data_IF_335716619769
#
_entry.id   IF_335716619769
#
_cell.length_a   1.000
_cell.length_b   1.000
_cell.length_c   1.000
_cell.angle_alpha   90.00
_cell.angle_beta   90.00
_cell.angle_gamma   90.00
#
_symmetry.space_group_name_H-M   'P 1'
#
loop_
_entity.id
_entity.type
_entity.pdbx_description
1 polymer ?
#
# COMPACT_ATOMS: atom_id res chain seq x y z
N UNK A 1 -18.11 -4.48 -0.90
CA UNK A 1 -16.80 -3.88 -0.76
C UNK A 1 -16.22 -3.52 -2.14
N UNK A 2 -15.34 -2.49 -3.19
CA UNK A 2 -14.85 -2.38 -3.72
C UNK A 2 -13.35 -2.94 -4.02
N UNK A 3 -13.36 -4.04 -5.17
CA UNK A 3 -11.64 -4.91 -5.16
C UNK A 3 -10.95 -4.12 -6.24
N UNK A 4 -9.81 -3.53 -5.67
CA UNK A 4 -8.23 -3.05 -6.79
C UNK A 4 -7.41 -4.32 -6.78
N UNK A 5 -6.69 -4.26 -8.08
CA UNK A 5 -5.13 -4.99 -8.10
C UNK A 5 -3.95 -4.04 -8.48
N UNK A 6 -3.10 -4.63 -7.78
CA UNK A 6 -1.80 -3.75 -7.94
C UNK A 6 -1.11 -4.36 -8.72
N UNK A 7 -0.36 -4.45 -9.86
CA UNK A 7 0.42 -5.14 -11.08
C UNK A 7 1.76 -5.57 -10.32
N UNK A 8 2.07 -6.25 -9.35
CA UNK A 8 2.82 -6.33 -8.55
C UNK A 8 3.68 -7.78 -9.62
N UNK A 9 3.15 -8.63 -10.61
CA UNK A 9 3.91 -9.00 -11.54
C UNK A 9 4.46 -8.81 -12.45
N UNK A 10 4.04 -7.37 -12.93
CA UNK A 10 4.44 -6.78 -14.40
C UNK A 10 4.80 -5.05 -13.59
N UNK A 11 5.27 -5.25 -12.49
CA UNK A 11 6.21 -4.30 -11.80
C UNK A 11 7.39 -3.77 -12.62
N UNK A 12 8.14 -4.58 -12.58
CA UNK A 12 9.55 -4.41 -13.56
C UNK A 12 8.99 -4.38 -15.04
N UNK A 13 8.45 -4.58 -15.71
CA UNK A 13 7.83 -4.28 -17.01
C UNK A 13 7.48 -3.42 -17.49
N UNK A 14 6.65 -2.67 -16.35
CA UNK A 14 6.05 -1.40 -16.53
C UNK A 14 7.07 0.10 -15.92
N UNK A 15 7.81 -0.55 -15.18
CA UNK A 15 8.74 0.30 -14.34
C UNK A 15 10.13 0.36 -14.90
N UNK A 16 10.71 -1.24 -15.10
CA UNK A 16 12.33 -1.03 -15.15
C UNK A 16 12.24 -1.45 -16.75
N UNK A 17 12.18 -2.13 -17.62
CA UNK A 17 12.17 -2.92 -18.49
C UNK A 17 11.35 -2.38 -19.71
N UNK A 18 10.24 -1.38 -19.14
CA UNK A 18 9.19 -0.65 -19.86
C UNK A 18 8.86 -1.65 -21.21
N UNK A 19 8.46 -2.96 -20.72
CA UNK A 19 8.08 -3.80 -22.09
C UNK A 19 6.88 -4.10 -21.84
N UNK A 20 5.76 -3.56 -21.06
CA UNK A 20 4.63 -2.99 -21.23
C UNK A 20 3.99 -1.82 -20.62
N UNK A 21 2.67 -1.13 -21.52
CA UNK A 21 2.57 -0.36 -21.10
C UNK A 21 0.74 -0.07 -19.97
N UNK A 22 0.75 1.19 -20.09
CA UNK A 22 -0.30 1.33 -18.84
C UNK A 22 -1.18 0.62 -19.33
N UNK A 23 -1.82 1.11 -20.73
CA UNK A 23 -2.70 0.80 -21.37
C UNK A 23 -2.96 -0.75 -21.49
N UNK A 24 -1.79 -1.55 -21.43
CA UNK A 24 -1.65 -2.82 -21.87
C UNK A 24 -2.11 -3.75 -20.91
N UNK A 25 -1.82 -3.06 -19.23
CA UNK A 25 -2.50 -3.34 -18.25
C UNK A 25 -3.57 -3.53 -17.41
N UNK A 26 -3.96 -1.93 -18.05
CA UNK A 26 -5.97 -1.72 -18.23
C UNK A 26 -6.84 -2.55 -18.60
N UNK A 27 -6.42 -2.76 -20.15
CA UNK A 27 -6.99 -3.60 -20.70
C UNK A 27 -6.66 -5.34 -20.76
N UNK A 28 -5.46 -6.13 -20.19
CA UNK A 28 -5.34 -6.96 -19.70
C UNK A 28 -6.21 -7.48 -18.23
N UNK A 29 -5.79 -6.48 -17.29
CA UNK A 29 -6.84 -6.78 -16.12
C UNK A 29 -8.23 -6.42 -15.71
N UNK A 30 -8.99 -5.89 -17.10
CA UNK A 30 -10.39 -5.45 -17.25
C UNK A 30 -11.04 -7.10 -17.96
N UNK A 31 -10.24 -7.50 -18.60
CA UNK A 31 -10.38 -8.44 -19.28
C UNK A 31 -10.21 -9.76 -18.66
N UNK A 32 -9.32 -10.08 -17.65
CA UNK A 32 -8.80 -11.30 -17.10
C UNK A 32 -9.41 -11.18 -15.51
N UNK A 33 -9.64 -10.13 -14.85
CA UNK A 33 -9.75 -9.90 -13.19
C UNK A 33 -11.03 -9.49 -13.15
N UNK A 34 -11.98 -10.21 -11.86
CA UNK A 34 -12.98 -9.65 -11.31
C UNK A 34 -12.62 -8.28 -10.12
N UNK A 35 -12.40 -7.60 -10.49
CA UNK A 35 -12.12 -6.69 -9.91
C UNK A 35 -12.58 -5.38 -10.29
N UNK A 36 -12.79 -4.39 -9.17
CA UNK A 36 -13.47 -2.95 -9.64
C UNK A 36 -12.00 -1.67 -9.73
N UNK A 37 -11.24 -1.71 -10.03
CA UNK A 37 -10.51 -1.02 -9.61
C UNK A 37 -9.15 -1.36 -10.13
N UNK A 38 -7.99 -0.45 -10.48
CA UNK A 38 -6.35 -0.70 -10.59
C UNK A 38 -5.86 0.77 -9.46
N UNK A 39 -5.03 -0.20 -8.73
CA UNK A 39 -4.26 1.09 -7.87
C UNK A 39 -2.57 1.08 -8.94
N UNK A 40 -2.35 2.30 -8.77
CA UNK A 40 -1.27 2.54 -9.63
C UNK A 40 -0.42 3.15 -8.82
N UNK A 41 1.44 2.81 -9.53
CA UNK A 41 2.43 3.24 -8.60
C UNK A 41 3.29 4.60 -9.67
N UNK A 42 3.68 5.43 -8.40
CA UNK A 42 4.10 6.68 -9.08
C UNK A 42 5.27 6.41 -9.82
N UNK A 43 6.04 5.43 -10.06
CA UNK A 43 6.94 5.07 -11.04
C UNK A 43 6.74 4.89 -12.55
N UNK A 44 4.92 4.43 -12.60
CA UNK A 44 4.79 4.00 -14.04
C UNK A 44 3.97 5.13 -14.34
N UNK A 45 3.36 6.12 -13.83
CA UNK A 45 2.24 7.20 -13.63
C UNK A 45 2.95 8.08 -14.59
N UNK A 46 1.80 8.53 -15.53
CA UNK A 46 2.93 9.94 -16.40
C UNK A 46 2.79 11.34 -15.59
N UNK A 47 3.67 11.55 -14.72
CA UNK A 47 3.38 12.50 -13.73
C UNK A 47 3.11 14.04 -14.23
N UNK A 48 3.92 14.38 -15.19
CA UNK A 48 3.90 15.46 -16.07
C UNK A 48 3.06 15.74 -17.15
N UNK A 49 2.52 14.92 -17.34
CA UNK A 49 1.19 14.74 -18.64
C UNK A 49 -0.11 14.94 -18.30
N UNK A 50 -0.80 16.03 -17.88
CA UNK A 50 -1.94 16.08 -17.50
C UNK A 50 -3.01 15.60 -19.14
N UNK A 51 -2.74 15.83 -19.75
CA UNK A 51 -3.93 14.46 -21.05
C UNK A 51 -3.37 13.46 -21.15
N UNK A 52 -2.51 13.00 -20.92
CA UNK A 52 -1.85 11.45 -20.64
C UNK A 52 -2.70 11.21 -19.52
N UNK A 53 -2.77 12.00 -18.29
CA UNK A 53 -3.81 11.43 -17.01
C UNK A 53 -5.24 11.38 -17.41
N UNK A 54 -5.42 12.33 -17.72
CA UNK A 54 -7.22 12.66 -18.54
C UNK A 54 -7.10 11.08 -19.21
N UNK A 55 -6.89 10.38 -20.16
CA UNK A 55 -6.77 10.12 -21.19
C UNK A 55 -6.67 8.49 -20.30
N UNK A 56 -5.86 8.09 -19.79
CA UNK A 56 -5.74 7.26 -18.76
C UNK A 56 -7.05 6.55 -18.09
N UNK A 57 -7.23 8.25 -17.43
CA UNK A 57 -8.64 8.37 -16.37
C UNK A 57 -10.12 7.55 -17.67
N UNK A 58 -10.36 7.87 -18.20
CA UNK A 58 -10.68 7.40 -19.08
C UNK A 58 -11.26 6.46 -19.70
N UNK A 59 -9.83 5.77 -20.50
CA UNK A 59 -9.64 4.23 -20.32
C UNK A 59 -10.31 3.37 -19.11
N UNK A 60 -10.06 3.44 -18.01
CA UNK A 60 -10.50 2.90 -16.85
C UNK A 60 -11.61 3.52 -17.13
N UNK A 61 -12.12 4.07 -16.50
CA UNK A 61 -13.43 4.63 -17.26
C UNK A 61 -14.54 3.60 -18.41
N UNK A 62 -13.90 3.52 -19.12
CA UNK A 62 -14.49 2.87 -20.47
C UNK A 62 -14.60 1.97 -19.76
N UNK A 63 -13.73 1.08 -19.82
CA UNK A 63 -13.20 -0.70 -18.92
C UNK A 63 -14.65 -0.68 -17.68
N UNK A 64 -14.80 -0.22 -17.28
CA UNK A 64 -15.63 -0.03 -15.87
C UNK A 64 -15.11 -0.61 -14.64
N UNK A 65 -13.39 0.29 -14.80
CA UNK A 65 -12.39 0.33 -13.88
C UNK A 65 -12.18 1.72 -12.98
N UNK A 66 -12.05 1.96 -11.69
CA UNK A 66 -11.81 3.32 -10.96
C UNK A 66 -10.06 2.72 -10.39
N UNK A 67 -9.54 3.87 -10.20
CA UNK A 67 -8.43 4.17 -9.88
C UNK A 67 -8.12 4.47 -8.17
N UNK A 68 -8.69 3.94 -7.19
CA UNK A 68 -8.78 3.80 -6.35
C UNK A 68 -7.76 4.65 -5.32
N UNK A 69 -6.59 4.34 -5.52
CA UNK A 69 -5.25 4.96 -4.64
C UNK A 69 -3.98 4.77 -5.79
N UNK A 70 -3.18 5.87 -5.17
CA UNK A 70 -1.40 6.23 -6.04
C UNK A 70 -0.75 5.43 -4.73
N UNK A 71 0.22 4.83 -4.78
CA UNK A 71 1.41 4.45 -4.22
C UNK A 71 2.18 4.87 -5.07
N UNK A 72 2.57 5.94 -3.37
CA UNK A 72 4.34 6.75 -3.42
C UNK A 72 5.00 6.53 -2.24
N UNK A 73 5.74 6.51 -2.38
CA UNK A 73 6.95 6.35 -1.64
C UNK A 73 8.04 7.45 -0.70
N UNK A 74 7.76 8.06 -0.19
CA UNK A 74 8.69 9.27 0.35
C UNK A 74 9.51 8.86 1.53
N UNK A 75 10.40 9.73 1.29
CA UNK A 75 11.52 9.36 2.20
C UNK A 75 11.40 10.77 3.37
N UNK A 76 10.78 10.45 4.10
CA UNK A 76 10.32 11.34 5.04
C UNK A 76 11.33 11.83 6.49
N UNK A 77 12.27 10.32 6.53
CA UNK A 77 13.49 10.78 7.65
C UNK A 77 14.60 11.04 7.19
N UNK A 78 14.82 11.16 5.79
CA UNK A 78 16.05 12.24 4.92
C UNK A 78 16.52 13.14 6.16
N UNK A 79 17.89 12.74 6.74
CA UNK A 79 18.48 13.66 7.44
C UNK A 79 19.16 15.23 7.28
N UNK A 80 19.33 15.44 5.70
CA UNK A 80 19.17 16.83 5.04
C UNK A 80 17.77 17.48 4.44
N UNK A 81 17.63 18.42 5.31
CA UNK A 81 16.47 19.24 5.66
C UNK A 81 15.69 19.78 4.02
N UNK A 82 16.64 19.72 3.08
CA UNK A 82 16.00 20.52 1.63
C UNK A 82 15.52 18.97 0.77
N UNK A 83 16.51 17.81 1.36
CA UNK A 83 15.55 16.61 0.92
C UNK A 83 14.69 16.39 1.35
N UNK A 84 14.04 16.13 2.62
CA UNK A 84 12.48 16.15 2.99
C UNK A 84 11.67 17.14 2.42
N UNK A 85 12.34 18.12 2.03
CA UNK A 85 11.38 19.86 1.05
C UNK A 85 11.01 19.03 0.18
N UNK A 86 11.90 18.59 -1.30
CA UNK A 86 12.06 18.00 -1.89
C UNK A 86 10.80 16.63 -1.69
N UNK A 87 10.97 15.75 -0.90
CA UNK A 87 10.02 14.54 -0.83
C UNK A 87 8.21 14.99 -0.64
N UNK A 88 8.46 16.46 0.57
CA UNK A 88 7.01 16.98 0.66
C UNK A 88 6.86 17.35 -0.78
N UNK A 89 7.06 18.45 -1.49
CA UNK A 89 7.28 18.49 -2.93
C UNK A 89 6.52 17.50 -3.62
N UNK A 90 7.02 16.41 -3.75
CA UNK A 90 6.49 15.39 -4.95
C UNK A 90 5.72 14.35 -4.15
N UNK A 91 5.52 14.16 -2.99
CA UNK A 91 3.84 13.65 -2.14
C UNK A 91 3.12 14.50 -2.39
N UNK A 92 3.31 15.94 -2.53
CA UNK A 92 2.09 16.77 -2.84
C UNK A 92 1.38 16.67 -4.52
N UNK A 93 2.31 16.79 -5.14
CA UNK A 93 2.17 15.66 -6.46
C UNK A 93 1.64 14.94 -6.86
N UNK A 94 2.38 14.31 -5.76
CA UNK A 94 1.19 12.81 -5.84
C UNK A 94 -0.04 13.04 -5.65
N UNK A 95 -0.41 13.66 -4.44
CA UNK A 95 -1.78 13.87 -4.42
C UNK A 95 -2.61 14.54 -5.54
N UNK A 96 -2.05 15.48 -6.07
CA UNK A 96 -2.62 16.15 -6.93
C UNK A 96 -2.87 15.11 -8.23
N UNK A 97 -2.23 14.05 -8.65
CA UNK A 97 -1.91 13.21 -9.71
C UNK A 97 -2.87 12.51 -9.43
N UNK A 98 -2.93 11.88 -8.18
CA UNK A 98 -4.21 10.94 -7.53
C UNK A 98 -5.78 11.64 -8.17
N UNK A 99 -5.62 12.98 -7.53
CA UNK A 99 -6.97 13.19 -8.17
C UNK A 99 -7.32 13.82 -9.41
N UNK A 100 -6.48 13.96 -10.07
CA UNK A 100 -6.25 13.72 -11.51
C UNK A 100 -6.94 12.70 -12.72
N UNK A 101 -6.49 11.27 -11.80
CA UNK A 101 -6.67 9.86 -12.10
C UNK A 101 -8.00 9.88 -11.59
N UNK A 102 -8.69 10.68 -10.94
CA UNK A 102 -10.07 10.70 -9.98
C UNK A 102 -9.92 9.55 -9.05
N UNK A 103 -8.87 9.27 -8.40
CA UNK A 103 -8.75 8.72 -7.08
C UNK A 103 -8.89 9.21 -5.84
N UNK A 104 -8.77 8.75 -4.74
CA UNK A 104 -9.41 9.05 -3.76
C UNK A 104 -8.62 9.03 -2.19
N UNK A 105 -7.58 8.11 -2.31
CA UNK A 105 -6.63 7.83 -1.51
C UNK A 105 -5.26 7.68 -2.19
N UNK A 106 -3.44 8.47 -1.47
CA UNK A 106 -2.68 8.69 -1.84
C UNK A 106 -1.70 8.35 -0.73
N UNK A 107 -1.21 6.99 -0.66
CA UNK A 107 -0.13 6.06 0.47
C UNK A 107 1.15 7.43 0.53
N UNK A 108 1.07 7.32 1.70
CA UNK A 108 2.64 7.37 2.25
C UNK A 108 3.25 6.46 3.10
N UNK A 109 4.41 6.98 3.22
CA UNK A 109 4.97 6.10 4.26
C UNK A 109 5.80 7.23 5.29
N UNK A 110 6.60 6.29 6.17
CA UNK A 110 7.34 7.49 7.19
C UNK A 110 8.86 7.45 6.25
N UNK A 111 9.60 6.58 5.46
CA UNK A 111 10.98 6.93 5.12
C UNK A 111 11.71 5.82 5.45
N UNK A 112 13.25 5.78 5.23
CA UNK A 112 13.89 4.40 5.74
C UNK A 112 14.80 4.89 7.61
N UNK A 113 14.75 3.95 7.98
CA UNK A 113 15.10 3.44 9.14
C UNK A 113 16.60 3.69 9.32
N UNK A 114 17.28 4.50 9.39
CA UNK A 114 18.82 5.04 9.58
C UNK A 114 18.99 4.59 10.96
N UNK A 115 20.89 3.81 10.83
CA UNK A 115 20.82 3.65 12.18
C UNK A 115 21.36 4.37 12.86
N UNK A 116 21.58 5.62 12.62
CA UNK A 116 22.18 7.35 13.29
C UNK A 116 20.49 7.73 13.53
N UNK A 117 19.68 7.64 13.14
CA UNK A 117 18.61 7.81 13.18
C UNK A 117 17.38 7.31 14.40
N UNK A 118 17.11 8.44 15.69
CA UNK A 118 16.66 7.80 16.74
C UNK A 118 15.14 7.95 16.17
N UNK A 119 14.46 7.11 17.00
CA UNK A 119 12.88 6.60 17.17
C UNK A 119 12.05 8.02 17.37
N UNK A 120 12.22 9.03 18.32
CA UNK A 120 11.67 9.95 18.17
C UNK A 120 11.82 11.24 18.07
N UNK A 121 13.22 11.21 17.11
CA UNK A 121 13.87 12.22 16.07
C UNK A 121 12.89 11.58 14.42
N UNK A 122 12.82 10.42 14.10
CA UNK A 122 12.53 9.93 13.32
C UNK A 122 10.75 10.48 13.02
N UNK A 123 10.50 9.81 14.44
CA UNK A 123 8.91 9.72 14.42
C UNK A 123 8.66 11.93 14.46
N UNK A 124 9.09 12.39 14.83
CA UNK A 124 9.17 13.86 14.76
C UNK A 124 9.11 14.37 13.09
N UNK A 125 10.05 14.01 12.60
CA UNK A 125 10.53 14.06 11.17
C UNK A 125 8.85 14.06 10.39
N UNK A 126 9.17 12.73 10.51
CA UNK A 126 7.80 12.31 9.59
C UNK A 126 6.57 12.64 9.74
N UNK A 127 6.15 12.89 10.84
CA UNK A 127 4.78 13.74 11.29
C UNK A 127 5.26 14.98 10.64
N UNK A 128 6.26 16.01 10.89
CA UNK A 128 6.18 16.95 10.22
C UNK A 128 6.06 17.06 8.97
N UNK A 129 7.04 16.23 7.87
CA UNK A 129 6.35 15.89 6.57
C UNK A 129 5.16 16.04 5.97
N UNK A 130 4.30 14.46 6.68
CA UNK A 130 3.09 14.29 6.57
C UNK A 130 2.17 14.80 6.80
N UNK A 131 2.43 16.19 7.96
CA UNK A 131 0.88 17.12 8.09
C UNK A 131 1.28 18.34 7.33
N UNK A 132 2.66 18.56 6.77
CA UNK A 132 3.05 19.46 5.45
C UNK A 132 2.55 19.19 4.60
N UNK A 133 1.66 17.75 4.13
CA UNK A 133 1.21 17.72 2.83
C UNK A 133 -0.63 17.62 3.00
N UNK A 134 -0.68 17.45 4.54
CA UNK A 134 -2.52 17.43 4.50
C UNK A 134 -3.56 18.58 4.25
N UNK A 135 -2.76 19.93 4.03
CA UNK A 135 -3.43 20.81 3.37
C UNK A 135 -3.57 20.39 1.39
N UNK A 136 -2.75 20.35 1.01
CA UNK A 136 -2.75 19.81 -0.32
C UNK A 136 -3.92 18.38 -0.20
N UNK A 137 -4.00 17.61 0.62
CA UNK A 137 -4.61 16.71 0.50
C UNK A 137 -6.13 16.85 0.58
N UNK A 138 -6.45 18.11 1.47
CA UNK A 138 -7.63 18.19 1.87
C UNK A 138 -8.01 19.19 0.26
N UNK A 139 -7.49 19.83 -0.38
CA UNK A 139 -7.55 20.74 -1.38
C UNK A 139 -7.86 20.17 -2.31
N UNK A 140 -7.22 18.45 -2.50
CA UNK A 140 -7.63 18.01 -3.43
C UNK A 140 -8.59 17.04 -3.63
N UNK A 141 -8.91 16.78 -1.98
CA UNK A 141 -10.56 15.83 -1.61
C UNK A 141 -9.41 14.31 -1.56
N UNK A 142 -8.59 14.19 -1.51
CA UNK A 142 -7.63 12.78 -1.51
C UNK A 142 -7.73 12.83 -0.14
N UNK A 143 -7.71 11.62 0.76
CA UNK A 143 -7.09 11.30 1.88
C UNK A 143 -5.47 10.55 2.06
N UNK A 144 -4.71 11.04 2.26
CA UNK A 144 -3.39 10.23 2.96
C UNK A 144 -3.76 9.50 3.61
N UNK A 145 -3.18 7.95 3.39
CA UNK A 145 -2.98 6.96 4.26
C UNK A 145 -1.76 6.56 4.30
N UNK A 146 -1.06 6.47 5.13
CA UNK A 146 -0.33 5.81 6.03
C UNK A 146 -0.21 4.36 6.17
N UNK A 147 0.74 3.27 5.46
CA UNK A 147 1.18 2.10 5.44
C UNK A 147 2.33 1.68 6.21
N UNK A 148 1.11 0.30 7.15
CA UNK A 148 2.27 -0.02 7.85
C UNK A 148 3.26 -0.89 6.85
N UNK A 149 4.31 -0.76 6.48
CA UNK A 149 5.46 -1.24 5.36
C UNK A 149 6.49 -1.95 5.97
N UNK A 150 7.30 -2.54 5.67
CA UNK A 150 8.40 -3.16 5.42
C UNK A 150 9.28 -2.58 4.49
N UNK A 151 9.52 -2.47 3.46
CA UNK A 151 10.78 -1.65 2.89
C UNK A 151 10.15 -1.25 1.24
N UNK A 152 10.58 -0.14 0.45
CA UNK A 152 10.14 -0.26 -1.14
C UNK A 152 11.58 -0.57 -1.70
N UNK A 153 11.69 -1.06 -2.75
CA UNK A 153 12.32 -1.70 -3.57
C UNK A 153 13.61 -0.85 -3.83
N UNK A 154 13.69 0.58 -3.67
CA UNK A 154 14.62 1.47 -4.15
C UNK A 154 15.29 2.17 -2.54
N UNK A 155 14.83 1.62 -1.45
CA UNK A 155 15.33 2.03 -0.66
C UNK A 155 16.27 0.78 -0.16
N UNK A 156 17.82 1.71 0.86
CA UNK A 156 19.28 1.03 1.57
C UNK A 156 18.30 0.52 3.03
N UNK A 157 17.52 0.89 3.48
CA UNK A 157 17.37 0.75 4.78
C UNK A 157 15.80 0.08 4.65
N UNK A 158 15.18 -0.33 5.84
CA UNK A 158 13.92 -0.73 5.91
C UNK A 158 12.88 0.54 6.19
N UNK A 159 12.01 0.38 6.19
CA UNK A 159 10.88 1.41 6.26
C UNK A 159 10.91 1.46 8.24
N UNK A 160 11.10 2.85 8.54
CA UNK A 160 10.90 3.57 9.89
C UNK A 160 9.91 2.85 10.75
N UNK A 161 9.21 3.08 10.28
CA UNK A 161 7.51 2.54 10.85
C UNK A 161 7.07 1.72 10.54
N UNK A 162 8.19 0.42 10.34
CA UNK A 162 8.10 -0.84 10.05
C UNK A 162 7.34 -1.40 11.16
N UNK A 163 7.91 -1.07 12.65
CA UNK A 163 7.10 -2.30 14.18
C UNK A 163 6.11 -1.25 14.14
N UNK A 164 4.99 -2.01 14.46
CA UNK A 164 4.00 -1.92 15.11
C UNK A 164 3.85 -0.50 16.15
N UNK A 165 5.19 -0.76 17.20
CA UNK A 165 5.33 0.30 18.12
C UNK A 165 5.80 1.65 17.88
N UNK A 166 6.21 1.84 16.56
CA UNK A 166 6.71 3.08 15.63
C UNK A 166 5.62 3.01 15.08
N UNK A 167 4.96 2.50 14.53
CA UNK A 167 3.58 2.85 13.75
C UNK A 167 2.40 3.77 14.37
N UNK A 168 2.06 3.03 15.83
CA UNK A 168 1.40 3.75 16.34
C UNK A 168 2.15 5.17 16.90
N UNK A 169 3.51 5.09 17.89
CA UNK A 169 3.32 6.27 18.22
C UNK A 169 3.38 7.70 16.91
N UNK A 170 3.96 7.08 15.44
CA UNK A 170 3.83 7.82 14.35
C UNK A 170 2.34 8.69 14.37
N UNK A 171 1.17 7.66 14.49
CA UNK A 171 0.05 7.55 14.00
C UNK A 171 -0.30 8.54 15.59
N UNK A 172 -0.11 8.59 16.47
CA UNK A 172 -0.34 9.30 17.47
C UNK A 172 -0.17 10.72 17.43
N UNK A 173 0.93 11.15 16.53
CA UNK A 173 1.61 12.60 16.95
C UNK A 173 1.17 13.37 16.00
N UNK A 174 0.22 12.78 14.94
CA UNK A 174 0.05 13.36 13.47
C UNK A 174 -1.04 14.22 13.63
N UNK A 175 -2.02 15.48 13.16
CA UNK A 175 -2.85 15.82 13.75
C UNK A 175 -3.99 15.46 13.41
N UNK A 176 -5.23 15.09 14.04
CA UNK A 176 -6.31 14.34 13.67
C UNK A 176 -6.71 14.98 12.48
N UNK A 177 -7.24 14.50 11.17
CA UNK A 177 -7.67 14.56 9.85
C UNK A 177 -8.61 14.01 9.27
N UNK A 178 -9.64 14.08 8.65
CA UNK A 178 -10.36 13.37 7.96
C UNK A 178 -10.14 13.30 6.58
N UNK A 179 -8.65 13.67 6.08
CA UNK A 179 -8.04 13.75 5.14
C UNK A 179 -6.85 12.60 5.09
N UNK A 180 -6.62 11.75 6.10
CA UNK A 180 -5.72 11.34 6.94
C UNK A 180 -6.21 10.07 7.61
N UNK A 181 -5.36 8.86 7.33
CA UNK A 181 -6.24 7.61 7.58
C UNK A 181 -4.74 6.68 7.35
N UNK A 182 -5.25 5.39 7.40
CA UNK A 182 -4.67 3.77 7.49
C UNK A 182 -4.89 3.64 6.08
N UNK A 183 -3.63 2.94 5.52
CA UNK A 183 -3.78 1.84 4.27
C UNK A 183 -3.45 0.64 5.51
N UNK A 184 -4.12 -0.48 5.79
CA UNK A 184 -3.95 -1.63 6.26
C UNK A 184 -3.34 -2.88 6.05
N UNK A 185 -1.95 -3.37 5.68
CA UNK A 185 -1.38 -4.62 5.41
C UNK A 185 -1.01 -5.71 6.23
N UNK A 186 -1.81 -6.78 6.38
CA UNK A 186 -1.32 -7.72 7.25
C UNK A 186 0.16 -8.65 6.96
N UNK A 187 0.19 -8.72 5.53
CA UNK A 187 1.59 -9.47 5.84
C UNK A 187 2.81 -8.28 5.95
N UNK A 188 2.60 -6.92 5.98
CA UNK A 188 4.04 -6.03 6.24
C UNK A 188 3.95 -6.50 7.91
N UNK A 189 2.97 -6.58 8.67
CA UNK A 189 2.60 -6.59 10.08
C UNK A 189 3.83 -8.11 10.16
N UNK A 190 3.32 -9.22 9.38
CA UNK A 190 4.16 -10.88 9.80
C UNK A 190 5.26 -9.98 9.28
N UNK A 191 5.57 -9.65 8.57
CA UNK A 191 7.56 -9.09 7.72
C UNK A 191 8.30 -8.42 9.26
N UNK A 192 7.11 -7.62 9.86
CA UNK A 192 7.97 -6.91 10.96
C UNK A 192 8.05 -7.50 12.17
N UNK A 193 7.55 -8.95 12.20
CA UNK A 193 7.70 -9.87 13.29
C UNK A 193 6.35 -9.55 14.29
N UNK A 194 5.69 -8.55 14.05
CA UNK A 194 4.37 -8.36 14.86
C UNK A 194 3.04 -9.43 14.43
N UNK A 195 2.05 -9.13 15.36
CA UNK A 195 0.48 -9.75 15.51
C UNK A 195 -0.21 -8.48 13.94
N UNK A 196 -0.55 -9.10 13.11
CA UNK A 196 -1.40 -8.33 12.04
C UNK A 196 -2.83 -8.72 12.46
N UNK A 197 -3.58 -8.88 13.52
CA UNK A 197 -4.74 -8.75 14.10
C UNK A 197 -4.27 -7.79 15.38
N UNK A 198 -3.57 -7.68 16.24
CA UNK A 198 -3.62 -6.78 16.96
C UNK A 198 -3.55 -5.74 16.29
N UNK A 199 -2.54 -5.56 15.46
CA UNK A 199 -2.23 -4.15 14.69
C UNK A 199 -3.82 -3.77 14.37
N UNK A 200 -4.32 -4.63 13.52
CA UNK A 200 -5.51 -4.00 13.20
C UNK A 200 -6.66 -3.74 13.88
N UNK A 201 -6.95 -4.72 15.55
CA UNK A 201 -7.47 -3.90 16.55
C UNK A 201 -7.03 -2.84 16.87
N UNK A 202 -5.98 -1.94 17.03
CA UNK A 202 -5.03 -1.15 17.25
C UNK A 202 -5.69 0.26 16.40
N UNK A 203 -5.80 -0.03 15.06
CA UNK A 203 -5.93 0.97 14.03
C UNK A 203 -6.98 0.68 13.40
N UNK A 204 -8.18 -0.19 13.35
CA UNK A 204 -9.43 -0.07 12.85
C UNK A 204 -10.31 0.92 12.62
N UNK A 205 -10.36 1.53 13.51
CA UNK A 205 -11.44 2.99 13.31
C UNK A 205 -10.42 3.77 12.49
N UNK A 206 -8.98 4.04 12.15
CA UNK A 206 -8.43 4.80 11.32
C UNK A 206 -8.35 4.01 9.60
N UNK A 207 -8.56 2.60 9.48
CA UNK A 207 -7.98 1.72 8.30
C UNK A 207 -9.75 2.80 7.19
N UNK A 208 -8.67 3.31 6.14
CA UNK A 208 -9.18 3.95 5.02
C UNK A 208 -9.48 2.77 3.86
N UNK A 209 -8.02 2.39 3.54
CA UNK A 209 -7.68 1.10 2.36
C UNK A 209 -6.98 0.09 3.45
N UNK A 210 -7.11 -1.18 2.63
CA UNK A 210 -6.71 -2.27 3.02
C UNK A 210 -5.79 -2.32 1.50
N UNK A 211 -4.85 -3.32 2.00
CA UNK A 211 -3.78 -4.24 0.75
C UNK A 211 -4.32 -5.64 1.38
N UNK A 212 -4.61 -6.18 0.43
CA UNK A 212 -4.51 -7.52 0.44
C UNK A 212 -3.77 -8.35 0.03
N UNK A 213 -3.00 -8.73 1.24
CA UNK A 213 -1.62 -10.03 0.91
C UNK A 213 -1.38 -10.95 1.61
N UNK A 214 -0.84 -11.93 1.33
CA UNK A 214 -0.36 -12.76 1.96
C UNK A 214 0.76 -13.34 2.30
N UNK A 215 1.03 -14.58 2.78
CA UNK A 215 2.85 -14.99 2.55
C UNK A 215 2.70 -16.31 3.75
N UNK A 216 3.66 -17.19 2.97
CA UNK A 216 3.86 -18.77 3.56
C UNK A 216 5.73 -18.64 3.91
N UNK A 217 5.69 -19.42 4.69
CA UNK A 217 7.34 -19.79 4.58
C UNK A 217 8.17 -21.30 3.83
N UNK A 218 8.91 -20.40 2.94
CA UNK A 218 9.35 -21.72 2.10
C UNK A 218 10.99 -21.99 2.91
N UNK A 219 10.63 -22.90 4.24
CA UNK A 219 11.75 -23.53 4.89
C UNK A 219 11.76 -22.59 6.33
N UNK A 220 11.78 -23.14 7.31
CA UNK A 220 11.88 -22.33 8.76
C UNK A 220 10.86 -22.09 9.09
N UNK A 221 10.47 -21.12 10.09
CA UNK A 221 9.24 -20.72 11.44
C UNK A 221 9.20 -19.70 11.97
N UNK A 222 8.13 -18.93 12.23
CA UNK A 222 7.73 -17.69 12.64
C UNK A 222 9.04 -17.56 13.53
N UNK A 223 9.78 -18.52 14.85
CA UNK A 223 10.79 -18.11 15.37
C UNK A 223 11.70 -17.40 14.51
N UNK A 224 12.51 -18.14 13.35
CA UNK A 224 13.61 -17.85 12.41
C UNK A 224 13.28 -16.54 12.04
N UNK A 225 12.17 -16.07 11.72
CA UNK A 225 11.72 -14.42 11.22
C UNK A 225 12.18 -13.59 11.94
N UNK A 226 12.24 -13.64 13.37
CA UNK A 226 12.37 -12.46 13.99
C UNK A 226 14.23 -12.45 14.14
N UNK A 227 15.32 -13.61 14.01
CA UNK A 227 16.11 -13.63 13.58
C UNK A 227 16.85 -13.49 12.45
N UNK A 228 16.41 -13.78 11.21
CA UNK A 228 16.82 -13.21 10.06
C UNK A 228 16.23 -11.91 9.28
N UNK A 229 15.34 -11.22 9.68
CA UNK A 229 14.70 -10.06 9.28
C UNK A 229 15.78 -9.32 9.08
N UNK A 230 16.90 -8.82 9.61
CA UNK A 230 17.90 -8.17 9.72
C UNK A 230 17.24 -6.94 9.00
N UNK A 231 18.70 -6.16 8.31
CA UNK A 231 19.11 -5.00 7.51
C UNK A 231 18.44 -4.83 6.41
N UNK A 232 17.59 -6.32 5.95
CA UNK A 232 16.85 -6.19 4.53
C UNK A 232 15.46 -5.85 4.97
N UNK A 233 15.11 -5.61 5.73
CA UNK A 233 13.47 -5.54 6.36
C UNK A 233 12.66 -6.52 6.28
N UNK A 234 12.97 -7.56 5.84
CA UNK A 234 12.48 -8.85 5.55
C UNK A 234 13.32 -10.65 5.44
N UNK A 235 12.75 -10.90 6.29
CA UNK A 235 13.13 -12.75 6.22
C UNK A 235 13.22 -13.34 4.47
N UNK A 236 14.39 -13.80 4.31
CA UNK A 236 14.03 -14.66 2.79
C UNK A 236 13.33 -15.99 2.70
N UNK A 237 12.84 -16.16 3.67
CA UNK A 237 12.21 -17.48 4.10
C UNK A 237 10.63 -17.05 3.84
N UNK A 238 10.19 -15.76 4.34
CA UNK A 238 9.08 -15.90 3.96
C UNK A 238 8.70 -15.09 2.40
N UNK A 239 7.37 -15.93 1.61
CA UNK A 239 7.69 -15.56 0.56
C UNK A 239 5.79 -15.14 -0.34
N UNK A 240 5.79 -14.44 -0.98
CA UNK A 240 4.41 -13.99 -1.23
C UNK A 240 3.56 -15.30 -1.82
N UNK A 241 2.61 -15.05 -1.55
CA UNK A 241 1.54 -16.36 -1.54
C UNK A 241 0.24 -15.61 -2.63
N UNK A 242 -0.70 -17.07 -2.56
CA UNK A 242 -2.19 -16.80 -3.04
C UNK A 242 -2.98 -16.07 -1.85
N UNK A 243 -3.43 -15.17 -2.15
CA UNK A 243 -4.41 -14.41 -0.44
C UNK A 243 -5.52 -15.83 -0.27
N UNK A 244 -5.38 -16.34 0.85
CA UNK A 244 -6.04 -17.02 1.72
C UNK A 244 -5.72 -18.79 1.67
N UNK A 245 -4.33 -18.79 1.30
CA UNK A 245 -3.69 -19.58 1.32
C UNK A 245 -2.30 -19.74 2.01
N UNK A 246 -1.49 -18.61 2.87
CA UNK A 246 -1.02 -17.91 3.40
C UNK A 246 -0.94 -18.33 5.08
N UNK A 247 -0.33 -17.15 5.32
CA UNK A 247 -0.56 -17.03 7.44
C UNK A 247 -1.24 -15.79 7.97
N UNK A 248 -2.33 -15.27 7.13
CA UNK A 248 -3.06 -14.46 7.38
C UNK A 248 -4.65 -14.83 7.77
N UNK A 249 -5.55 -14.66 8.81
CA UNK A 249 -6.47 -14.89 9.19
C UNK A 249 -7.49 -14.15 8.30
N UNK A 250 -8.06 -14.59 7.08
CA UNK A 250 -9.28 -13.55 6.76
C UNK A 250 -10.33 -13.09 7.14
N UNK A 251 -11.01 -14.27 7.67
CA UNK A 251 -11.81 -14.44 8.73
C UNK A 251 -12.25 -13.28 9.77
N UNK A 252 -11.09 -13.29 10.42
CA UNK A 252 -10.63 -12.66 11.60
C UNK A 252 -10.45 -11.29 11.30
N UNK A 253 -9.69 -11.08 10.36
CA UNK A 253 -9.63 -9.53 9.31
C UNK A 253 -11.10 -8.85 9.12
N UNK A 254 -11.99 -9.85 8.37
CA UNK A 254 -13.11 -9.23 7.48
C UNK A 254 -14.30 -9.20 8.92
N UNK A 255 -14.12 -9.95 9.80
CA UNK A 255 -14.75 -9.86 10.97
C UNK A 255 -14.80 -8.56 11.81
N UNK A 256 -13.37 -7.72 11.88
CA UNK A 256 -12.43 -6.80 12.30
C UNK A 256 -13.10 -5.52 11.77
N UNK A 257 -12.79 -5.45 10.12
CA UNK A 257 -13.35 -4.55 9.32
C UNK A 257 -14.75 -4.16 9.64
N UNK A 258 -15.44 -5.39 9.41
CA UNK A 258 -17.17 -5.59 9.41
C UNK A 258 -17.53 -4.66 11.15
N UNK A 259 -16.74 -4.54 12.22
CA UNK A 259 -17.20 -4.57 13.34
C UNK A 259 -17.41 -3.23 13.67
N UNK A 260 -16.66 -2.22 12.37
CA UNK A 260 -16.56 -0.38 12.36
C UNK A 260 -16.81 -0.49 11.24
N UNK A 261 -17.64 -1.05 10.34
CA UNK A 261 -18.05 -0.59 9.18
C UNK A 261 -17.61 0.16 8.28
N UNK A 262 -16.59 -0.84 7.92
CA UNK A 262 -15.17 -0.53 6.84
C UNK A 262 -16.04 -0.82 5.38
N UNK A 263 -16.21 0.49 4.38
CA UNK A 263 -16.44 0.31 3.62
C UNK A 263 -15.32 1.13 2.43
N UNK A 264 -14.36 1.28 2.39
CA UNK A 264 -12.87 1.06 2.16
C UNK A 264 -12.92 0.12 0.27
N UNK A 265 -12.00 0.57 -0.29
CA UNK A 265 -11.42 -0.25 -1.08
C UNK A 265 -10.37 -1.39 0.12
N UNK A 266 -10.83 -2.94 -0.87
CA UNK A 266 -9.49 -3.24 -0.57
C UNK A 266 -8.46 -3.51 -1.83
N UNK A 267 -7.06 -4.00 -1.80
CA UNK A 267 -6.40 -3.45 -3.17
C UNK A 267 -5.37 -5.02 -3.05
N UNK A 268 -5.74 -5.96 -4.23
CA UNK A 268 -4.37 -7.20 -3.82
C UNK A 268 -3.36 -6.61 -4.29
N UNK A 269 -2.36 -6.87 -3.33
CA UNK A 269 -0.61 -6.53 -3.29
C UNK A 269 0.37 -7.75 -3.28
N UNK A 270 -0.35 -8.30 -4.53
CA UNK A 270 -0.08 -9.92 -4.39
C UNK A 270 0.50 -10.72 -5.65
N UNK A 271 0.91 -11.56 -6.39
CA UNK A 271 0.92 -12.60 -7.07
C UNK A 271 2.22 -11.65 -8.10
N UNK A 272 3.35 -12.00 -7.35
CA UNK A 272 4.66 -11.17 -7.53
C UNK A 272 5.61 -12.13 -8.59
N UNK A 273 4.90 -13.34 -9.04
CA UNK A 273 5.94 -14.13 -10.03
C UNK A 273 5.28 -13.90 -11.33
N UNK A 274 6.12 -13.36 -12.17
CA UNK A 274 5.70 -12.76 -13.75
C UNK A 274 5.28 -13.85 -14.56
N UNK A 275 5.15 -15.24 -14.63
CA UNK A 275 4.88 -16.05 -15.48
C UNK A 275 3.23 -16.76 -14.87
N UNK A 276 3.16 -16.76 -13.74
CA UNK A 276 1.90 -17.03 -13.51
C UNK A 276 1.26 -16.26 -12.22
N UNK A 277 1.98 -15.06 -12.20
CA UNK A 277 1.04 -13.23 -11.30
C UNK A 277 -0.44 -13.55 -11.58
N UNK A 278 -0.63 -13.46 -12.96
CA UNK A 278 -1.73 -13.27 -13.27
C UNK A 278 -3.03 -13.88 -12.79
N UNK A 279 -2.80 -15.08 -12.86
CA UNK A 279 -3.48 -16.70 -11.97
C UNK A 279 -3.56 -16.53 -10.62
N UNK A 280 -2.03 -15.65 -10.12
CA UNK A 280 -2.19 -15.93 -8.61
C UNK A 280 -3.56 -14.62 -8.48
N UNK A 281 -3.27 -13.35 -8.91
CA UNK A 281 -4.19 -12.01 -8.57
C UNK A 281 -5.62 -12.69 -8.76
N UNK A 282 -6.03 -13.43 -9.97
CA UNK A 282 -7.32 -14.02 -10.33
C UNK A 282 -7.65 -15.12 -9.18
N UNK A 283 -7.01 -16.05 -8.79
CA UNK A 283 -7.40 -16.66 -7.65
C UNK A 283 -7.73 -16.27 -6.22
N UNK A 284 -6.53 -14.91 -6.02
CA UNK A 284 -6.56 -13.61 -5.08
C UNK A 284 -7.96 -13.07 -4.76
N UNK A 285 -8.64 -13.11 -6.04
CA UNK A 285 -9.81 -12.17 -6.29
C UNK A 285 -10.78 -12.66 -5.91
N UNK A 286 -10.89 -14.18 -6.66
CA UNK A 286 -12.20 -14.85 -6.19
C UNK A 286 -12.22 -14.86 -4.74
N UNK A 287 -11.38 -15.41 -4.13
CA UNK A 287 -10.83 -15.96 -2.90
C UNK A 287 -11.30 -14.84 -2.07
N UNK A 288 -11.18 -13.37 -1.86
CA UNK A 288 -11.57 -12.43 -1.41
C UNK A 288 -12.99 -11.83 -1.73
N UNK A 289 -13.76 -12.33 -3.25
CA UNK A 289 -15.20 -12.17 -2.92
C UNK A 289 -15.91 -12.85 -2.82
N UNK A 290 -15.63 -14.09 -2.90
CA UNK A 290 -15.72 -15.19 -1.28
C UNK A 290 -16.25 -14.75 -0.18
N UNK A 291 -14.87 -14.51 0.57
CA UNK A 291 -15.24 -13.87 1.63
C UNK A 291 -16.14 -12.77 2.07
N UNK A 292 -16.09 -11.79 1.19
CA UNK A 292 -16.64 -10.84 1.30
C UNK A 292 -17.93 -11.28 1.82
N UNK A 293 -18.56 -11.84 0.53
CA UNK A 293 -20.11 -12.59 0.46
C UNK A 293 -20.36 -12.78 1.35
N UNK A 294 -19.47 -14.30 2.22
CA UNK A 294 -19.53 -15.19 3.50
C UNK A 294 -19.75 -13.82 4.67
N UNK A 295 -18.97 -13.31 4.75
CA UNK A 295 -18.93 -11.86 5.71
C UNK A 295 -20.04 -10.86 6.09
N UNK A 296 -20.46 -10.72 4.68
CA UNK A 296 -21.96 -9.89 4.12
C UNK A 296 -20.96 -8.52 4.24
N UNK A 297 -20.44 -8.30 3.31
CA UNK A 297 -19.50 -6.77 2.63
C UNK A 297 -19.76 -7.12 1.56
N UNK A 298 -20.74 -6.05 1.13
CA UNK A 298 -21.15 -6.55 -0.66
C UNK A 298 -20.27 -5.34 -0.92
#
# INVERSE_FOLDING_TARGET
MPLAAFPKCYLDDLVVHRTMTVDQWIERAAAELPIDGLEFYWGFTPQEDAAELARLRSLMTTRGLAMPMMCYSPDFTQPDRAAREREITQQRRAIEVTAQLGGKCCRVLSGQARPELSIDEGVKLAAECITACLPQAEAHGVTLILENHYKDGYWQFPEFAQKREVFLQLLGVIPHSPFFGVNYDPSNAIIAGDDPLQLLDDVKERVVTMHASDRYFEGGTAEDLRRLGGHAGYASILKHGIIGRGLNDYDAIFSTLKSVGFSGWISIEDGADPVVGMEHLRLSAEFLRGKMAEHGLP
#
